data_IF_528359276708
#
_entry.id   IF_528359276708
#
_cell.length_a   1.000
_cell.length_b   1.000
_cell.length_c   1.000
_cell.angle_alpha   90.00
_cell.angle_beta   90.00
_cell.angle_gamma   90.00
#
_symmetry.space_group_name_H-M   'P 1'
#
loop_
_entity.id
_entity.type
_entity.pdbx_description
1 polymer ?
#
# COMPACT_ATOMS: atom_id res chain seq x y z
N UNK A 1 25.97 -6.88 18.38
CA UNK A 1 25.53 -5.71 18.47
C UNK A 1 25.98 -5.18 16.95
N UNK A 2 24.93 -5.40 15.87
CA UNK A 2 25.70 -4.51 14.58
C UNK A 2 25.16 -3.12 14.60
N UNK A 3 26.17 -2.44 14.41
CA UNK A 3 26.09 -1.18 13.97
C UNK A 3 24.78 -0.65 12.94
N UNK A 4 23.96 -0.12 13.24
CA UNK A 4 22.98 0.58 12.20
C UNK A 4 23.40 1.72 11.22
N UNK A 5 23.61 1.09 10.06
CA UNK A 5 24.13 2.01 8.93
C UNK A 5 22.45 2.48 8.41
N UNK A 6 22.64 3.67 8.29
CA UNK A 6 20.78 3.94 7.85
C UNK A 6 20.83 3.95 6.47
N UNK A 7 19.79 2.78 5.97
CA UNK A 7 19.97 2.47 4.92
C UNK A 7 19.03 4.01 3.92
N UNK A 8 19.26 4.13 2.43
CA UNK A 8 18.91 5.21 2.71
C UNK A 8 17.13 4.93 2.49
N UNK A 9 16.60 6.52 2.55
CA UNK A 9 14.68 5.87 2.85
C UNK A 9 14.24 5.24 1.26
N UNK A 10 13.52 4.35 1.14
CA UNK A 10 12.59 3.96 0.42
C UNK A 10 11.89 5.09 -0.63
N UNK A 11 12.36 5.59 -1.97
CA UNK A 11 11.84 6.31 -2.91
C UNK A 11 11.02 6.28 -3.70
N UNK A 12 9.58 7.09 -3.95
CA UNK A 12 8.39 6.46 -4.72
C UNK A 12 8.33 7.35 -6.14
N UNK A 13 8.36 6.82 -7.20
CA UNK A 13 7.85 8.35 -8.57
C UNK A 13 6.55 8.21 -8.13
N UNK A 14 5.47 8.98 -8.41
CA UNK A 14 4.42 8.83 -8.84
C UNK A 14 3.90 9.63 -9.82
N UNK A 15 3.45 9.02 -10.88
CA UNK A 15 2.71 10.05 -11.79
C UNK A 15 1.29 9.88 -11.96
N UNK A 16 0.80 10.58 -12.92
CA UNK A 16 -0.43 10.68 -13.26
C UNK A 16 -0.29 9.44 -15.01
N UNK A 17 -1.01 8.80 -15.14
CA UNK A 17 -1.29 7.78 -16.85
C UNK A 17 -2.08 8.82 -16.94
N UNK A 18 -2.30 9.79 -17.95
CA UNK A 18 -2.96 9.94 -18.84
C UNK A 18 -4.41 10.95 -18.19
N UNK A 19 -4.23 11.25 -16.82
CA UNK A 19 -5.36 11.87 -15.78
C UNK A 19 -6.16 10.42 -15.36
N UNK A 20 -6.47 9.40 -15.92
CA UNK A 20 -7.39 8.28 -15.46
C UNK A 20 -6.82 7.57 -14.20
N UNK A 21 -5.63 7.10 -14.06
CA UNK A 21 -4.65 6.30 -13.01
C UNK A 21 -3.75 7.16 -12.61
N UNK A 22 -2.98 7.01 -11.20
CA UNK A 22 -2.14 7.08 -10.25
C UNK A 22 -1.16 6.08 -10.09
N UNK A 23 -0.02 6.16 -11.09
CA UNK A 23 1.20 4.93 -10.96
C UNK A 23 2.03 5.53 -9.97
N UNK A 24 2.41 4.77 -8.98
CA UNK A 24 2.84 4.66 -7.80
C UNK A 24 4.01 3.88 -8.26
N UNK A 25 5.82 3.61 -8.49
CA UNK A 25 6.65 2.54 -8.36
C UNK A 25 7.70 3.15 -7.36
N UNK A 26 7.66 2.16 -6.52
CA UNK A 26 8.56 2.50 -5.41
C UNK A 26 9.98 1.47 -5.38
N UNK A 27 11.09 2.33 -4.70
CA UNK A 27 12.67 1.14 -4.79
C UNK A 27 13.53 1.59 -3.61
N UNK A 28 13.48 0.53 -2.99
CA UNK A 28 14.70 0.84 -2.29
C UNK A 28 15.24 -0.62 -1.36
N UNK A 29 16.19 -0.40 -0.54
CA UNK A 29 16.84 -1.80 0.05
C UNK A 29 15.97 -2.47 0.59
N UNK A 30 15.54 -3.80 0.84
CA UNK A 30 14.97 -4.43 1.30
C UNK A 30 16.05 -4.90 2.96
N UNK A 31 15.75 -5.66 3.93
CA UNK A 31 16.05 -6.06 5.06
C UNK A 31 16.77 -7.32 5.22
N UNK A 32 16.90 -7.57 3.80
CA UNK A 32 18.04 -8.26 3.56
C UNK A 32 19.25 -7.96 2.75
N UNK A 33 19.16 -6.62 2.51
CA UNK A 33 20.14 -5.86 1.61
C UNK A 33 20.19 -5.86 0.39
N UNK A 34 18.99 -6.34 -0.32
CA UNK A 34 19.03 -6.83 -1.54
C UNK A 34 18.19 -5.84 -2.25
N UNK A 35 18.37 -5.38 -3.87
CA UNK A 35 17.18 -4.07 -4.50
C UNK A 35 15.48 -4.69 -3.89
N UNK A 36 14.99 -4.43 -3.72
CA UNK A 36 13.46 -4.52 -3.51
C UNK A 36 12.86 -3.07 -4.81
N UNK A 37 11.92 -3.76 -5.23
CA UNK A 37 10.98 -2.98 -6.09
C UNK A 37 9.26 -3.39 -5.60
N UNK A 38 8.49 -2.12 -5.80
CA UNK A 38 6.88 -2.13 -5.71
C UNK A 38 6.24 -1.47 -6.87
N UNK A 39 5.04 -1.57 -7.11
CA UNK A 39 4.16 -1.12 -8.44
C UNK A 39 2.65 -0.46 -8.07
N UNK A 40 2.30 0.15 -7.23
CA UNK A 40 1.20 0.48 -6.75
C UNK A 40 0.27 0.81 -8.74
N UNK A 41 -1.03 1.03 -8.86
CA UNK A 41 -1.97 1.32 -9.73
C UNK A 41 -3.37 1.64 -8.92
N UNK A 42 -3.73 2.96 -9.34
CA UNK A 42 -5.07 3.49 -8.78
C UNK A 42 -5.54 4.53 -9.59
N UNK A 43 -6.99 3.96 -9.88
CA UNK A 43 -7.97 4.34 -10.66
C UNK A 43 -9.21 4.71 -10.28
N UNK A 44 -9.98 5.40 -10.75
CA UNK A 44 -11.82 5.76 -10.11
C UNK A 44 -12.09 4.84 -11.15
N UNK A 45 -13.51 4.11 -10.82
CA UNK A 45 -14.20 3.65 -11.74
C UNK A 45 -16.04 4.33 -11.71
N UNK A 46 -15.95 5.30 -12.52
CA UNK A 46 -17.01 6.28 -12.07
C UNK A 46 -19.13 5.31 -12.37
N UNK A 47 -18.87 4.06 -12.66
CA UNK A 47 -20.16 3.66 -12.40
C UNK A 47 -20.41 3.13 -11.25
N UNK A 48 -19.14 2.44 -10.36
CA UNK A 48 -19.51 2.03 -9.14
C UNK A 48 -19.29 3.00 -8.21
N UNK A 49 -18.38 3.80 -8.10
CA UNK A 49 -17.94 4.92 -7.68
C UNK A 49 -17.13 4.46 -6.38
N UNK A 50 -16.55 3.89 -6.54
CA UNK A 50 -15.24 2.81 -6.58
C UNK A 50 -13.86 2.98 -6.78
N UNK A 51 -12.77 2.90 -5.92
CA UNK A 51 -11.08 2.92 -6.24
C UNK A 51 -11.16 1.55 -6.73
N UNK A 52 -10.31 1.38 -8.00
CA UNK A 52 -9.32 -0.05 -8.21
C UNK A 52 -7.79 0.51 -8.55
N UNK A 53 -7.36 -0.74 -8.27
CA UNK A 53 -6.16 -0.88 -8.49
C UNK A 53 -5.67 -2.13 -7.73
N UNK A 54 -3.95 -2.18 -8.15
CA UNK A 54 -3.42 -3.47 -7.93
C UNK A 54 -2.00 -2.85 -7.19
N UNK A 55 -1.39 -4.17 -6.22
CA UNK A 55 -0.46 -3.76 -6.26
C UNK A 55 0.52 -5.29 -5.73
N UNK A 56 1.73 -4.80 -6.70
CA UNK A 56 3.27 -6.05 -6.72
C UNK A 56 4.60 -5.60 -5.90
N UNK A 57 4.53 -6.17 -5.47
CA UNK A 57 6.02 -6.25 -4.27
C UNK A 57 7.39 -7.48 -5.20
N UNK A 58 8.43 -7.04 -5.62
CA UNK A 58 9.72 -8.06 -5.81
C UNK A 58 10.07 -8.81 -5.28
N UNK A 59 9.33 -8.73 -3.93
CA UNK A 59 9.66 -9.86 -2.82
C UNK A 59 8.32 -11.17 -2.28
N UNK A 60 7.79 -10.92 -3.73
CA UNK A 60 6.24 -12.14 -3.34
C UNK A 60 5.72 -12.14 -4.65
N UNK A 61 5.00 -13.54 -5.14
CA UNK A 61 4.58 -13.65 -6.06
C UNK A 61 3.17 -13.06 -6.24
N UNK A 62 2.43 -12.66 -5.20
CA UNK A 62 1.28 -12.51 -4.78
C UNK A 62 0.52 -11.02 -5.53
N UNK A 63 -0.36 -10.44 -6.74
CA UNK A 63 -0.30 -9.50 -6.52
C UNK A 63 -1.92 -8.99 -5.58
N UNK A 64 -1.88 -8.32 -5.14
CA UNK A 64 -2.93 -7.53 -4.51
C UNK A 64 -3.70 -6.41 -5.63
N UNK A 65 -5.08 -7.00 -5.41
CA UNK A 65 -6.02 -6.24 -5.93
C UNK A 65 -6.76 -5.85 -5.27
N UNK A 66 -7.11 -4.31 -5.23
CA UNK A 66 -7.67 -3.35 -4.38
C UNK A 66 -9.24 -2.95 -4.64
N UNK A 67 -10.33 -3.03 -3.92
CA UNK A 67 -11.29 -2.68 -3.98
C UNK A 67 -11.41 -1.22 -2.77
N UNK A 68 -11.47 -0.44 -3.22
CA UNK A 68 -11.61 1.06 -2.68
C UNK A 68 -12.64 2.45 -2.47
N UNK A 69 -13.11 2.70 -1.63
CA UNK A 69 -13.72 4.05 -1.19
C UNK A 69 -13.16 5.23 -0.30
N UNK A 70 -13.46 5.96 -0.89
CA UNK A 70 -13.09 7.49 0.24
C UNK A 70 -14.01 7.37 1.49
N UNK A 71 -13.08 7.18 2.80
CA UNK A 71 -14.07 7.06 4.17
C UNK A 71 -14.30 8.39 4.38
N UNK A 72 -15.57 8.73 5.19
CA UNK A 72 -16.15 9.83 5.72
C UNK A 72 -14.83 10.93 5.90
N UNK A 73 -14.27 10.91 6.10
CA UNK A 73 -13.40 12.21 6.13
C UNK A 73 -12.74 13.38 5.14
N UNK A 74 -13.29 12.57 3.83
CA UNK A 74 -12.94 12.91 2.50
C UNK A 74 -11.45 12.94 1.78
N UNK A 75 -10.31 12.15 2.77
CA UNK A 75 -8.93 12.49 2.56
C UNK A 75 -8.45 10.98 2.48
N UNK A 76 -9.33 10.03 3.53
CA UNK A 76 -8.49 8.61 3.19
C UNK A 76 -9.10 7.49 2.13
N UNK A 77 -8.40 7.27 1.46
CA UNK A 77 -8.53 6.14 0.35
C UNK A 77 -8.79 4.78 1.47
N UNK A 78 -9.73 3.80 1.75
CA UNK A 78 -9.63 2.40 2.08
C UNK A 78 -9.56 1.68 1.06
N UNK A 79 -8.47 1.09 0.72
CA UNK A 79 -8.30 0.08 -0.10
C UNK A 79 -8.49 -1.18 0.21
N UNK A 80 -9.55 -2.12 0.34
CA UNK A 80 -9.80 -3.43 0.94
C UNK A 80 -8.98 -4.44 -0.43
N UNK A 81 -8.60 -5.44 0.49
CA UNK A 81 -7.94 -6.74 -0.10
C UNK A 81 -8.17 -8.18 0.51
N UNK A 82 -7.65 -9.39 -0.43
CA UNK A 82 -7.45 -10.29 0.65
C UNK A 82 -5.97 -10.75 0.00
N UNK A 83 -5.89 -11.74 0.42
CA UNK A 83 -4.14 -12.14 0.29
C UNK A 83 -3.75 -13.33 1.10
N UNK A 84 -2.85 -13.96 0.74
CA UNK A 84 -1.83 -14.88 2.14
C UNK A 84 -2.20 -14.54 3.38
N UNK A 85 -2.36 -15.32 4.01
CA UNK A 85 -2.70 -15.29 5.60
C UNK A 85 -0.95 -15.74 6.05
N UNK A 86 -0.12 -14.61 6.52
CA UNK A 86 1.41 -14.67 6.55
C UNK A 86 1.04 -16.25 8.42
N UNK A 87 0.38 -15.92 9.12
CA UNK A 87 0.60 -16.90 10.58
C UNK A 87 -0.04 -17.72 10.06
N UNK A 88 -1.26 -18.33 9.06
CA UNK A 88 -1.88 -19.93 8.50
C UNK A 88 -1.55 -19.79 7.13
N UNK A 89 -0.34 -20.89 6.58
CA UNK A 89 0.17 -20.85 5.39
C UNK A 89 -0.83 -22.14 4.80
N UNK A 90 -1.42 -21.64 3.22
CA UNK A 90 -2.54 -22.19 2.80
C UNK A 90 -4.40 -21.19 3.20
N UNK A 91 -4.03 -20.64 3.40
CA UNK A 91 -5.65 -19.51 3.82
C UNK A 91 -5.50 -18.01 3.21
N UNK A 92 -5.98 -17.64 3.21
CA UNK A 92 -6.59 -16.12 2.77
C UNK A 92 -6.64 -15.36 4.36
N UNK A 93 -6.20 -14.00 3.72
CA UNK A 93 -6.44 -13.04 5.20
C UNK A 93 -7.44 -11.68 4.21
N UNK A 94 -8.15 -11.19 5.32
CA UNK A 94 -8.73 -9.65 4.77
C UNK A 94 -7.26 -8.71 5.33
N UNK A 95 -7.33 -7.69 4.44
CA UNK A 95 -6.32 -6.92 4.30
C UNK A 95 -6.76 -5.43 3.95
N UNK A 96 -6.35 -4.55 4.67
CA UNK A 96 -6.57 -3.00 4.41
C UNK A 96 -5.24 -2.33 4.20
N UNK A 97 -5.30 -1.31 3.08
CA UNK A 97 -4.19 -0.32 2.97
C UNK A 97 -4.95 1.02 2.82
N UNK A 98 -5.12 2.03 4.00
CA UNK A 98 -5.07 3.10 3.96
C UNK A 98 -4.09 4.37 3.90
N UNK A 99 -4.65 4.84 2.35
CA UNK A 99 -4.05 6.43 1.79
C UNK A 99 -4.46 7.46 2.75
N UNK A 100 -3.99 8.04 3.50
CA UNK A 100 -4.98 9.72 4.00
C UNK A 100 -3.67 10.27 3.85
N UNK A 101 -4.40 11.65 2.91
CA UNK A 101 -3.64 12.41 2.32
C UNK A 101 -3.87 13.71 3.90
N UNK A 102 -2.39 14.17 4.57
CA UNK A 102 -2.36 14.95 5.41
C UNK A 102 -2.06 16.54 4.67
N UNK A 103 -1.74 16.90 3.89
CA UNK A 103 -1.28 17.81 3.24
C UNK A 103 -0.53 17.49 1.60
N UNK A 104 -0.49 18.54 0.75
CA UNK A 104 -0.18 18.99 -0.19
C UNK A 104 1.04 18.45 -0.39
N UNK A 105 2.12 18.21 0.66
CA UNK A 105 3.59 17.39 0.48
C UNK A 105 3.31 16.08 1.43
N UNK A 106 2.52 15.82 1.71
CA UNK A 106 2.65 14.60 3.32
C UNK A 106 0.83 13.84 2.92
N UNK A 107 1.70 12.35 2.71
CA UNK A 107 1.15 11.12 2.69
C UNK A 107 0.90 9.95 4.10
N UNK A 108 0.20 9.20 4.59
CA UNK A 108 0.50 8.23 5.00
C UNK A 108 -0.06 6.81 4.48
N UNK A 109 0.71 5.74 4.44
CA UNK A 109 -0.02 4.58 3.90
C UNK A 109 -0.11 4.19 5.42
N UNK A 110 -1.50 3.36 5.74
CA UNK A 110 -1.23 2.62 7.13
C UNK A 110 -1.88 1.12 6.58
N UNK A 111 -1.57 -0.28 6.44
CA UNK A 111 -1.56 -1.38 6.17
C UNK A 111 -1.88 -1.79 7.36
N UNK A 112 -3.12 -2.79 7.46
CA UNK A 112 -3.75 -3.70 8.26
C UNK A 112 -4.20 -4.73 7.51
N UNK A 113 -4.23 -5.65 8.80
CA UNK A 113 -5.05 -6.66 8.83
C UNK A 113 -6.25 -6.95 9.56
N UNK A 114 -7.02 -8.15 9.63
CA UNK A 114 -8.52 -7.99 9.92
C UNK A 114 -7.92 -9.74 10.65
N UNK A 115 -8.07 -9.55 11.98
CA UNK A 115 -8.33 -10.79 12.70
C UNK A 115 -9.64 -11.39 12.64
N UNK A 116 -9.39 -12.64 13.63
CA UNK A 116 -10.03 -13.49 13.60
C UNK A 116 -11.94 -13.40 14.30
N UNK A 117 -11.26 -12.37 15.21
CA UNK A 117 -12.46 -11.47 16.10
C UNK A 117 -12.96 -10.56 15.24
N UNK A 118 -12.86 -10.03 13.75
CA UNK A 118 -12.90 -9.00 12.91
C UNK A 118 -12.36 -7.58 13.49
N UNK A 119 -11.41 -7.78 14.58
CA UNK A 119 -10.90 -6.11 14.45
C UNK A 119 -9.40 -6.50 13.52
N UNK A 120 -9.15 -4.96 13.17
CA UNK A 120 -8.46 -4.62 12.15
C UNK A 120 -6.91 -4.39 13.39
N UNK A 121 -5.83 -5.05 12.78
CA UNK A 121 -4.45 -5.17 13.35
C UNK A 121 -3.60 -4.37 12.50
N UNK A 122 -3.19 -3.11 12.71
CA UNK A 122 -1.62 -2.66 11.97
C UNK A 122 -0.67 -3.42 11.83
N UNK A 123 0.17 -3.69 10.51
CA UNK A 123 0.70 -4.25 9.96
C UNK A 123 2.31 -3.47 9.93
N UNK A 124 2.20 -2.41 9.28
CA UNK A 124 2.84 -1.50 8.95
C UNK A 124 2.39 0.18 8.48
N UNK A 125 3.22 1.15 8.89
CA UNK A 125 2.72 2.43 8.78
C UNK A 125 4.31 3.47 7.61
N UNK A 126 3.58 3.97 6.52
CA UNK A 126 4.47 4.54 5.69
C UNK A 126 4.47 6.25 5.92
N UNK A 127 5.32 7.04 6.00
CA UNK A 127 4.96 8.26 5.57
C UNK A 127 5.97 9.09 4.71
N UNK A 128 4.66 9.38 3.89
CA UNK A 128 5.50 10.04 2.17
C UNK A 128 5.59 11.36 1.91
N UNK A 129 6.56 11.92 1.74
CA UNK A 129 6.98 13.43 1.80
C UNK A 129 7.66 13.60 0.47
N UNK A 130 6.83 14.24 -0.74
CA UNK A 130 6.90 15.04 -1.71
C UNK A 130 8.02 15.66 -1.82
N UNK A 131 9.19 15.35 -2.97
CA UNK A 131 10.45 16.14 -3.05
C UNK A 131 10.34 17.06 -3.89
#
# INVERSE_FOLDING_TARGET
>A
MGSGGSSEPWVENVRSMQGLWVVCEGQGTMPDGSSGQTLMTLGFNPLTGRYLGTWVGSMMTHMWVYDGEIEDDGKTLALNCEGPDFENPGKSARYQDRITLIDANRRVLTARVQAADGDWKELMRAEYRRR
#
